data_IF_099589216810
#
_entry.id   IF_099589216810
#
_cell.length_a   1.000
_cell.length_b   1.000
_cell.length_c   1.000
_cell.angle_alpha   90.00
_cell.angle_beta   90.00
_cell.angle_gamma   90.00
#
_symmetry.space_group_name_H-M   'P 1'
#
loop_
_entity.id
_entity.type
_entity.pdbx_description
1 polymer ?
#
# COMPACT_ATOMS: atom_id res chain seq x y z
N UNK A 1 6.77 -15.64 -6.19
CA UNK A 1 5.35 -15.93 -5.08
C UNK A 1 4.69 -14.62 -5.70
N UNK A 2 3.12 -14.70 -6.05
CA UNK A 2 2.63 -13.50 -6.22
C UNK A 2 2.62 -12.25 -5.13
N UNK A 3 2.86 -11.15 -5.43
CA UNK A 3 2.90 -10.49 -4.55
C UNK A 3 1.85 -10.19 -4.20
N UNK A 4 0.24 -10.38 -4.58
CA UNK A 4 -0.60 -9.85 -4.39
C UNK A 4 -1.20 -10.94 -3.54
N UNK A 5 -1.33 -12.01 -4.20
CA UNK A 5 -2.08 -12.91 -3.09
C UNK A 5 -1.25 -14.03 -2.46
N UNK A 6 0.19 -13.53 -1.96
CA UNK A 6 1.06 -14.25 -1.62
C UNK A 6 0.86 -16.09 -2.22
N UNK A 7 0.19 -16.58 -3.32
CA UNK A 7 0.48 -18.06 -3.77
C UNK A 7 1.56 -18.21 -4.55
N UNK A 8 2.28 -18.97 -4.73
CA UNK A 8 3.31 -19.62 -6.09
C UNK A 8 2.17 -19.33 -6.97
N UNK A 9 3.10 -18.90 -8.59
CA UNK A 9 1.86 -18.33 -9.24
C UNK A 9 2.54 -20.12 -10.32
N UNK A 10 1.46 -20.51 -11.02
CA UNK A 10 1.25 -21.95 -11.75
C UNK A 10 2.64 -21.59 -12.65
N UNK A 11 2.01 -20.27 -13.60
CA UNK A 11 2.58 -19.70 -14.45
C UNK A 11 3.04 -18.06 -14.14
N UNK A 12 4.36 -17.70 -13.94
CA UNK A 12 4.59 -16.40 -13.83
C UNK A 12 4.76 -15.49 -14.80
N UNK A 13 3.63 -14.77 -14.03
CA UNK A 13 3.44 -12.94 -14.81
C UNK A 13 4.65 -12.23 -14.36
N UNK A 14 5.84 -12.28 -14.56
CA UNK A 14 6.93 -11.30 -14.33
C UNK A 14 7.22 -9.97 -14.42
N UNK A 15 5.87 -9.11 -15.20
CA UNK A 15 5.72 -8.13 -15.53
C UNK A 15 5.73 -7.02 -14.12
N UNK A 16 5.01 -7.75 -13.39
CA UNK A 16 4.82 -7.11 -11.93
C UNK A 16 4.37 -8.03 -10.51
N UNK A 17 5.59 -9.27 -10.73
CA UNK A 17 5.28 -10.29 -9.56
C UNK A 17 4.03 -10.67 -9.17
N UNK A 18 2.88 -10.62 -10.14
CA UNK A 18 1.53 -10.86 -9.94
C UNK A 18 1.11 -12.69 -10.82
N UNK A 19 0.39 -13.02 -10.12
CA UNK A 19 -0.37 -14.63 -10.30
C UNK A 19 -1.17 -14.47 -11.82
N UNK A 20 -1.60 -14.84 -12.41
CA UNK A 20 -2.54 -14.94 -13.68
C UNK A 20 -3.94 -14.83 -13.30
N UNK A 21 -4.28 -15.11 -12.61
CA UNK A 21 -5.95 -14.72 -11.47
C UNK A 21 -5.80 -13.09 -11.13
N UNK A 22 -4.61 -13.12 -10.46
CA UNK A 22 -4.51 -11.35 -9.57
C UNK A 22 -4.17 -10.62 -11.13
N UNK A 23 -3.47 -11.23 -11.86
CA UNK A 23 -3.79 -9.78 -13.34
C UNK A 23 -5.29 -9.95 -13.74
N UNK A 24 -5.86 -10.89 -14.40
CA UNK A 24 -7.30 -11.16 -14.79
C UNK A 24 -8.32 -10.42 -14.09
N UNK A 25 -8.42 -10.24 -12.50
CA UNK A 25 -8.62 -9.72 -11.79
C UNK A 25 -8.15 -8.07 -11.63
N UNK A 26 -7.36 -7.53 -12.29
CA UNK A 26 -6.78 -6.31 -11.92
C UNK A 26 -6.51 -6.01 -10.57
N UNK A 27 -5.73 -6.82 -10.17
CA UNK A 27 -5.17 -6.80 -8.62
C UNK A 27 -4.05 -6.25 -8.84
N UNK A 28 -3.43 -5.28 -7.92
CA UNK A 28 -2.22 -4.45 -7.61
C UNK A 28 -1.59 -4.04 -5.86
N UNK A 29 -0.42 -4.68 -5.61
CA UNK A 29 -0.14 -4.01 -4.96
C UNK A 29 1.39 -2.73 -4.84
N UNK A 30 0.64 -1.82 -4.41
CA UNK A 30 1.35 -0.84 -4.74
C UNK A 30 2.23 -0.13 -3.66
N UNK A 31 3.48 -0.33 -3.47
CA UNK A 31 4.75 -0.17 -2.07
C UNK A 31 4.85 1.72 -2.50
N UNK A 32 4.92 1.70 -0.83
CA UNK A 32 4.99 2.97 -0.10
C UNK A 32 6.07 2.57 0.75
N UNK A 33 7.20 3.84 0.74
CA UNK A 33 8.03 3.86 1.84
C UNK A 33 7.54 5.20 3.17
N UNK A 34 7.31 4.32 4.52
CA UNK A 34 7.29 5.03 5.51
C UNK A 34 8.54 5.66 5.90
N UNK A 35 8.95 7.04 6.73
CA UNK A 35 9.38 7.02 7.32
C UNK A 35 8.75 7.98 8.33
N UNK A 36 10.21 8.36 9.40
CA UNK A 36 9.75 9.45 10.41
C UNK A 36 8.99 10.72 9.70
N UNK A 37 7.99 10.99 10.42
CA UNK A 37 7.33 12.70 9.98
C UNK A 37 7.84 13.70 10.93
N UNK A 38 6.73 14.87 11.00
CA UNK A 38 7.11 15.85 12.29
C UNK A 38 6.27 15.58 13.55
N UNK A 39 7.23 14.85 14.58
CA UNK A 39 6.78 14.79 15.76
C UNK A 39 6.90 13.57 15.66
N UNK A 40 5.89 12.82 16.72
CA UNK A 40 5.93 11.19 16.67
C UNK A 40 5.07 10.46 15.46
N UNK A 41 4.89 10.70 14.50
CA UNK A 41 3.60 10.53 13.11
C UNK A 41 4.94 9.84 12.35
N UNK A 42 4.30 8.90 11.65
CA UNK A 42 5.01 7.77 10.35
C UNK A 42 4.40 9.35 9.17
N UNK A 43 5.21 9.48 8.21
CA UNK A 43 5.14 10.10 6.80
C UNK A 43 5.50 9.18 5.65
N UNK A 44 4.83 9.71 5.01
CA UNK A 44 5.46 8.69 3.33
C UNK A 44 6.40 9.23 2.78
N UNK A 45 7.41 9.09 2.61
CA UNK A 45 8.32 9.77 1.91
C UNK A 45 9.19 9.20 0.38
N UNK A 46 8.29 8.24 -0.05
CA UNK A 46 7.98 7.49 -1.73
C UNK A 46 7.12 6.40 -1.81
N UNK A 47 6.98 5.89 -2.92
CA UNK A 47 6.42 5.13 -3.63
C UNK A 47 6.01 4.71 -5.09
N UNK A 48 5.74 3.13 -5.40
CA UNK A 48 4.92 3.41 -7.06
C UNK A 48 3.97 4.00 -7.23
N UNK A 49 3.11 5.00 -6.63
CA UNK A 49 2.17 5.83 -6.71
C UNK A 49 2.99 7.11 -6.41
N UNK A 50 2.79 8.15 -7.57
CA UNK A 50 2.86 9.38 -7.21
C UNK A 50 2.17 10.07 -6.23
N UNK A 51 2.70 11.31 -5.76
CA UNK A 51 1.55 11.68 -4.71
C UNK A 51 0.08 11.97 -5.32
N UNK A 52 0.13 12.75 -6.38
CA UNK A 52 -0.94 13.04 -7.21
C UNK A 52 -2.03 12.05 -7.67
N UNK A 53 -1.08 10.61 -8.20
CA UNK A 53 -2.02 9.55 -8.44
C UNK A 53 -2.60 8.85 -6.86
N UNK A 54 -1.86 8.95 -5.82
CA UNK A 54 -2.78 8.22 -4.50
C UNK A 54 -4.17 10.03 -4.50
N UNK A 55 -3.40 10.87 -4.54
CA UNK A 55 -4.93 12.16 -4.24
C UNK A 55 -5.98 11.54 -4.97
N UNK A 56 -5.50 11.72 -6.35
CA UNK A 56 -6.43 11.61 -7.75
C UNK A 56 -7.47 10.15 -7.34
N UNK A 57 -7.15 9.40 -7.28
CA UNK A 57 -7.46 8.08 -7.34
C UNK A 57 -7.77 7.31 -5.71
N UNK A 58 -7.58 7.50 -5.14
CA UNK A 58 -7.30 6.44 -3.84
C UNK A 58 -7.78 7.31 -2.34
N UNK A 59 -7.53 8.65 -2.49
CA UNK A 59 -7.76 9.74 -0.99
C UNK A 59 -9.08 9.34 -0.89
N UNK A 60 -10.31 9.23 -1.46
CA UNK A 60 -11.47 9.21 -1.33
C UNK A 60 -11.83 7.39 -0.73
N UNK A 61 -11.18 6.83 -1.42
CA UNK A 61 -11.42 5.15 -0.65
C UNK A 61 -10.70 4.96 0.73
N UNK A 62 -9.21 5.85 0.90
CA UNK A 62 -8.07 5.61 2.25
C UNK A 62 -9.47 6.09 3.52
N UNK A 63 -10.03 6.99 2.91
CA UNK A 63 -11.36 7.44 4.24
C UNK A 63 -12.11 6.85 4.51
N UNK A 64 -12.69 6.34 3.09
CA UNK A 64 -13.97 4.99 3.60
C UNK A 64 -13.21 3.90 3.72
N UNK A 65 -12.11 4.12 3.72
CA UNK A 65 -11.52 2.50 4.70
C UNK A 65 -11.55 2.14 5.62
N UNK A 66 -12.81 1.79 6.39
CA UNK A 66 -13.00 0.99 7.85
C UNK A 66 -11.55 -0.53 8.19
N UNK A 67 -11.23 -0.74 7.39
CA UNK A 67 -10.59 -2.04 7.85
C UNK A 67 -9.03 -1.51 8.45
N UNK A 68 -8.54 -2.49 9.58
CA UNK A 68 -7.53 -2.20 10.01
C UNK A 68 -5.94 -2.48 8.80
N UNK A 69 -5.12 -2.00 9.06
CA UNK A 69 -3.08 -2.57 8.29
C UNK A 69 -3.24 -3.83 8.41
N UNK A 70 -2.96 -4.95 7.26
CA UNK A 70 -2.12 -5.63 8.46
C UNK A 70 -0.83 -6.35 8.30
N UNK A 71 -0.48 -6.87 9.24
CA UNK A 71 1.27 -7.27 9.69
C UNK A 71 1.09 -8.53 9.05
N UNK A 72 2.63 -8.27 8.14
CA UNK A 72 2.84 -9.82 7.46
C UNK A 72 4.37 -10.13 7.68
N UNK A 73 4.93 -11.09 8.49
CA UNK A 73 5.97 -11.32 9.05
C UNK A 73 6.82 -11.87 8.05
N UNK A 74 6.61 -11.94 6.92
CA UNK A 74 7.83 -12.92 6.43
C UNK A 74 8.30 -12.06 4.77
N UNK A 75 8.16 -10.72 4.73
CA UNK A 75 8.01 -9.38 3.64
C UNK A 75 9.03 -8.97 3.65
N UNK A 76 9.99 -9.02 4.90
CA UNK A 76 11.41 -7.65 5.00
C UNK A 76 10.98 -6.76 4.46
N UNK A 77 9.87 -6.20 4.85
CA UNK A 77 9.55 -4.69 4.46
C UNK A 77 9.87 -3.87 5.52
N UNK A 78 10.37 -2.47 4.82
CA UNK A 78 10.21 -1.59 5.76
C UNK A 78 9.32 -0.58 5.23
N UNK A 79 8.34 -1.28 4.99
CA UNK A 79 7.23 -0.54 3.78
C UNK A 79 6.15 -1.18 4.11
N UNK A 80 4.98 -0.09 3.26
CA UNK A 80 3.40 -0.92 3.26
C UNK A 80 3.25 -0.75 1.68
N UNK A 81 1.94 -1.77 1.55
CA UNK A 81 0.86 -2.46 0.53
C UNK A 81 -0.32 -1.91 0.53
N UNK A 82 -0.73 -0.79 -0.82
CA UNK A 82 -1.68 -0.40 -0.99
C UNK A 82 -2.53 -2.16 -1.82
N UNK A 83 -3.36 -2.61 -1.54
CA UNK A 83 -3.62 -3.58 -2.20
C UNK A 83 -5.10 -3.37 -3.18
N UNK A 84 -4.94 -3.33 -4.58
CA UNK A 84 -5.98 -2.84 -5.08
C UNK A 84 -6.76 -3.89 -6.13
N UNK A 85 -8.03 -3.61 -6.29
CA UNK A 85 -8.20 -4.30 -7.61
C UNK A 85 -9.71 -3.59 -7.95
N UNK A 86 -8.79 -3.10 -9.42
CA UNK A 86 -9.31 -2.20 -10.57
C UNK A 86 -9.45 -0.72 -9.79
N UNK A 87 -10.44 -0.26 -8.93
CA UNK A 87 -10.89 1.16 -8.32
C UNK A 87 -10.83 0.70 -7.04
N UNK A 88 -11.11 -0.73 -6.72
CA UNK A 88 -11.23 -0.62 -4.96
C UNK A 88 -9.69 -0.69 -3.87
N UNK A 89 -9.87 -0.06 -3.05
CA UNK A 89 -8.73 -0.51 -1.76
C UNK A 89 -9.16 -2.03 -1.60
N UNK A 90 -9.05 -3.16 -1.31
CA UNK A 90 -9.03 -4.46 -0.72
C UNK A 90 -8.72 -5.02 0.53
N UNK A 91 -7.30 -4.17 0.89
CA UNK A 91 -6.66 -4.41 1.84
C UNK A 91 -5.57 -3.26 1.82
N UNK A 92 -4.77 -3.30 3.14
CA UNK A 92 -3.68 -2.22 3.60
C UNK A 92 -2.60 -3.47 4.11
N UNK A 93 -1.18 -3.76 3.52
CA UNK A 93 -0.25 -4.58 4.47
C UNK A 93 0.64 -3.39 5.02
N UNK A 94 0.93 -3.94 6.16
CA UNK A 94 2.09 -3.44 6.87
C UNK A 94 3.34 -4.27 7.22
N UNK A 95 4.65 -3.75 7.12
CA UNK A 95 5.60 -4.65 7.99
C UNK A 95 5.57 -4.57 9.10
N UNK A 96 6.61 -5.77 10.40
CA UNK A 96 6.29 -6.27 11.03
C UNK A 96 6.52 -5.31 12.42
N UNK A 97 7.21 -4.67 12.42
CA UNK A 97 7.66 -3.38 12.56
C UNK A 97 6.89 -1.73 12.75
N UNK A 98 5.81 -2.09 12.13
CA UNK A 98 4.68 -1.42 12.39
C UNK A 98 3.56 -1.92 13.29
N UNK A 99 3.83 -3.20 13.58
CA UNK A 99 2.75 -3.47 14.27
C UNK A 99 2.13 -2.88 15.57
N UNK A 100 1.13 -3.01 15.47
CA UNK A 100 0.52 -1.54 16.64
C UNK A 100 0.86 -0.53 16.39
N UNK A 101 1.42 0.26 15.08
CA UNK A 101 0.88 1.26 14.72
C UNK A 101 -0.30 1.97 13.61
N UNK A 102 -1.02 0.93 13.75
CA UNK A 102 -2.62 1.07 12.71
C UNK A 102 -2.62 2.31 12.59
N UNK A 103 -3.01 3.15 13.65
CA UNK A 103 -3.59 4.40 13.03
C UNK A 103 -2.68 5.64 12.75
N UNK A 104 -1.43 5.36 13.30
CA UNK A 104 -0.34 6.31 13.12
C UNK A 104 -0.41 5.99 11.11
N UNK A 105 -0.02 4.50 11.15
CA UNK A 105 0.46 4.46 9.34
C UNK A 105 -1.35 5.15 8.56
N UNK A 106 -2.06 4.85 8.92
CA UNK A 106 -3.54 5.31 8.06
C UNK A 106 -3.75 6.71 8.62
N UNK A 107 -3.10 7.51 9.71
CA UNK A 107 -2.79 8.82 9.15
C UNK A 107 -2.14 9.48 8.32
N UNK A 108 -1.12 8.31 8.33
CA UNK A 108 0.24 8.77 7.71
C UNK A 108 -0.09 8.51 5.86
N UNK A 109 -1.16 7.83 5.72
CA UNK A 109 -2.03 7.44 4.34
C UNK A 109 -2.48 8.50 3.74
N UNK A 110 -3.83 8.64 4.79
CA UNK A 110 -4.58 9.65 4.73
C UNK A 110 -4.27 11.51 4.04
N UNK A 111 -2.93 11.85 5.23
CA UNK A 111 -1.46 12.65 5.09
C UNK A 111 -1.22 12.89 3.54
N UNK A 112 -0.93 11.62 2.90
CA UNK A 112 -0.16 11.51 1.84
C UNK A 112 -1.12 11.71 1.04
N UNK A 113 -2.55 11.43 0.89
CA UNK A 113 -3.46 11.28 -0.12
C UNK A 113 -4.06 12.75 -0.52
N UNK A 114 -3.99 13.61 0.70
CA UNK A 114 -4.00 15.32 1.06
C UNK A 114 -3.38 16.29 0.39
N UNK A 115 -1.47 15.42 0.31
CA UNK A 115 -0.76 16.48 -0.08
C UNK A 115 -0.67 17.19 -1.81
N UNK A 116 -0.58 18.19 -1.97
CA UNK A 116 -0.61 18.77 -3.09
C UNK A 116 0.42 19.12 -3.71
N UNK A 117 1.34 18.67 -3.49
CA UNK A 117 3.29 18.29 -4.07
C UNK A 117 2.98 17.31 -5.21
N UNK A 118 3.63 17.48 -5.79
CA UNK A 118 3.97 16.57 -6.79
C UNK A 118 5.03 15.42 -6.52
N UNK A 119 6.18 16.15 -6.05
CA UNK A 119 7.13 14.74 -5.17
C UNK A 119 6.51 14.27 -3.71
N UNK A 120 7.06 13.27 -3.66
CA UNK A 120 7.32 12.60 -1.94
C UNK A 120 8.45 13.27 -1.31
#
# INVERSE_FOLDING_TARGET
>A
MCRVCLKRPDIPDERYGRCEQCAKAGRIAFRLRLGPGRGTVFAVKAGELSPRALRERWRAKLLAFGGRPQVRQHLGLHELELITAKDRLESIRVAPDLAGHDDEVMAALRAAADRSDASW
#
